data_IF_608007278722
#
_entry.id   IF_608007278722
#
_cell.length_a   1.000
_cell.length_b   1.000
_cell.length_c   1.000
_cell.angle_alpha   90.00
_cell.angle_beta   90.00
_cell.angle_gamma   90.00
#
_symmetry.space_group_name_H-M   'P 1'
#
loop_
_entity.id
_entity.type
_entity.pdbx_description
1 polymer ?
#
# COMPACT_ATOMS: atom_id res chain seq x y z
N UNK A 1 4.46 5.75 1.41
CA UNK A 1 3.26 6.23 2.14
C UNK A 1 2.39 5.30 2.23
N UNK A 2 0.96 5.93 2.45
CA UNK A 2 -0.09 4.87 3.26
C UNK A 2 -1.46 5.77 3.25
N UNK A 3 -2.35 4.90 2.64
CA UNK A 3 -3.77 5.64 2.30
C UNK A 3 -4.36 4.62 3.19
N UNK A 4 -5.39 4.51 3.65
CA UNK A 4 -6.42 3.81 4.52
C UNK A 4 -7.18 3.92 3.89
N UNK A 5 -8.22 2.75 3.35
CA UNK A 5 -9.47 2.91 2.90
C UNK A 5 -10.68 1.87 3.48
N UNK A 6 -11.87 2.50 3.49
CA UNK A 6 -12.71 1.84 4.73
C UNK A 6 -14.31 2.01 3.65
N UNK A 7 -14.95 0.91 3.49
CA UNK A 7 -16.00 0.83 2.75
C UNK A 7 -17.21 0.16 3.98
N UNK A 8 -17.55 1.05 5.04
CA UNK A 8 -18.58 -0.08 6.23
C UNK A 8 -19.90 -0.47 5.28
N UNK A 9 -20.56 -0.40 4.41
CA UNK A 9 -21.54 -0.96 3.73
C UNK A 9 -21.17 -2.29 2.89
N UNK A 10 -20.07 -2.25 2.63
CA UNK A 10 -19.18 -4.16 2.36
C UNK A 10 -18.67 -4.44 3.17
N UNK A 11 -18.57 -3.98 4.70
CA UNK A 11 -17.34 -4.22 5.35
C UNK A 11 -16.16 -4.21 4.59
N UNK A 12 -15.49 -3.83 3.68
CA UNK A 12 -14.34 -3.69 3.61
C UNK A 12 -13.01 -2.82 4.27
N UNK A 13 -12.45 -3.09 4.36
CA UNK A 13 -10.99 -2.20 4.80
C UNK A 13 -9.71 -2.60 3.60
N UNK A 14 -9.10 -1.64 3.43
CA UNK A 14 -7.91 -2.04 2.73
C UNK A 14 -7.05 -0.85 2.78
N UNK A 15 -5.76 -1.09 2.14
CA UNK A 15 -4.79 0.49 1.99
C UNK A 15 -4.24 0.38 1.10
N UNK A 16 -3.59 1.43 0.06
CA UNK A 16 -2.66 1.44 -0.94
C UNK A 16 -1.42 2.28 -0.64
N UNK A 17 -0.68 1.72 -0.78
CA UNK A 17 0.63 1.62 -0.35
C UNK A 17 1.91 2.06 -1.62
N UNK A 18 2.97 2.92 -1.06
CA UNK A 18 3.98 3.04 -1.71
C UNK A 18 5.21 3.08 -1.33
N UNK A 19 5.73 2.43 -2.28
CA UNK A 19 7.28 1.60 -2.38
C UNK A 19 8.45 2.44 -3.18
N UNK A 20 9.84 2.79 -2.43
CA UNK A 20 10.40 3.10 -3.38
C UNK A 20 10.73 2.20 -4.91
N UNK A 21 10.78 1.46 -4.65
CA UNK A 21 11.28 0.01 -5.32
C UNK A 21 10.79 -1.19 -4.99
N UNK A 22 10.85 -2.43 -5.69
CA UNK A 22 9.97 -3.56 -5.96
C UNK A 22 10.96 -4.21 -4.64
N UNK A 23 12.13 -4.30 -4.23
CA UNK A 23 12.34 -4.87 -3.37
C UNK A 23 12.26 -4.48 -2.00
N UNK A 24 11.70 -3.33 -1.64
CA UNK A 24 11.06 -2.70 -0.42
C UNK A 24 9.16 -3.31 -0.31
N UNK A 25 9.24 -3.37 -1.46
CA UNK A 25 7.41 -4.17 -1.47
C UNK A 25 7.84 -5.72 -1.30
N UNK A 26 8.66 -6.40 -1.57
CA UNK A 26 8.84 -7.65 -1.31
C UNK A 26 9.15 -7.89 0.06
N UNK A 27 10.01 -6.91 0.47
CA UNK A 27 10.70 -7.05 2.28
C UNK A 27 9.29 -6.62 2.65
N UNK A 28 8.23 -6.29 2.84
CA UNK A 28 6.91 -5.75 3.00
C UNK A 28 6.32 -6.83 3.43
N UNK A 29 6.32 -7.35 2.09
CA UNK A 29 5.20 -8.44 1.99
C UNK A 29 6.09 -9.48 2.86
N UNK A 30 6.61 -9.94 2.70
CA UNK A 30 7.89 -10.74 3.74
C UNK A 30 7.76 -10.40 5.47
N UNK A 31 7.44 -9.48 5.89
CA UNK A 31 7.34 -8.45 6.93
C UNK A 31 6.47 -9.32 8.08
N UNK A 32 6.90 -9.33 9.45
CA UNK A 32 5.87 -10.19 10.45
C UNK A 32 4.57 -9.54 10.04
N UNK A 33 4.51 -8.04 9.89
CA UNK A 33 3.13 -7.02 10.51
C UNK A 33 2.54 -7.45 8.73
N UNK A 34 2.82 -7.70 7.91
CA UNK A 34 2.30 -7.95 6.59
C UNK A 34 1.41 -9.79 6.79
N UNK A 35 2.45 -10.05 7.48
CA UNK A 35 1.99 -12.08 7.67
C UNK A 35 0.97 -11.76 9.16
N UNK A 36 0.85 -10.60 9.83
CA UNK A 36 -0.15 -10.62 11.57
C UNK A 36 -1.68 -10.52 10.80
N UNK A 37 -1.44 -9.26 9.93
CA UNK A 37 -2.55 -8.70 9.06
C UNK A 37 -3.31 -9.58 8.45
N UNK A 38 -2.57 -10.75 7.48
CA UNK A 38 -2.87 -11.47 6.45
C UNK A 38 -3.43 -12.81 7.45
N UNK A 39 -2.89 -13.17 8.30
CA UNK A 39 -3.59 -13.99 9.26
C UNK A 39 -4.80 -13.85 10.48
N UNK A 40 -5.04 -12.30 10.43
CA UNK A 40 -6.12 -11.91 11.45
C UNK A 40 -7.55 -12.89 11.58
N UNK A 41 -7.66 -13.26 12.23
CA UNK A 41 -9.06 -13.89 12.14
C UNK A 41 -10.03 -12.66 11.97
N UNK A 42 -10.35 -11.72 11.88
CA UNK A 42 -11.37 -10.78 11.91
C UNK A 42 -11.32 -10.40 10.28
N UNK A 43 -10.04 -10.56 9.57
CA UNK A 43 -10.21 -10.44 8.35
C UNK A 43 -9.81 -11.53 7.34
N UNK A 44 -10.99 -11.05 6.38
CA UNK A 44 -10.43 -12.25 5.38
C UNK A 44 -10.75 -12.27 4.11
N UNK A 45 -11.00 -12.57 2.72
CA UNK A 45 -10.79 -12.48 1.56
C UNK A 45 -9.75 -11.21 0.91
N UNK A 46 -8.82 -11.77 1.21
CA UNK A 46 -7.72 -10.61 1.51
C UNK A 46 -7.47 -10.45 -0.43
N UNK A 47 -7.37 -9.47 -0.89
CA UNK A 47 -6.81 -9.34 -2.63
C UNK A 47 -5.81 -8.11 -2.24
N UNK A 48 -4.74 -8.65 -2.71
CA UNK A 48 -3.14 -7.78 -2.84
C UNK A 48 -3.06 -8.27 -4.71
N UNK A 49 -2.91 -6.79 -5.08
CA UNK A 49 -2.84 -6.22 -6.71
C UNK A 49 -1.42 -5.58 -6.59
N UNK A 50 -0.55 -5.58 -7.00
CA UNK A 50 0.41 -4.70 -7.10
C UNK A 50 0.72 -4.05 -8.66
N UNK A 51 1.17 -2.66 -8.94
CA UNK A 51 1.08 -2.03 -10.06
C UNK A 51 2.44 -1.23 -9.99
N UNK A 52 3.24 -0.60 -11.20
CA UNK A 52 3.86 -0.22 -11.42
C UNK A 52 3.24 1.78 -11.65
N UNK A 53 3.61 2.34 -11.21
CA UNK A 53 3.74 3.67 -10.85
C UNK A 53 3.73 4.90 -12.22
N UNK A 54 2.46 5.22 -12.81
CA UNK A 54 3.14 6.00 -14.24
C UNK A 54 3.21 7.37 -13.77
N UNK A 55 4.53 7.65 -13.12
CA UNK A 55 5.24 9.05 -12.90
C UNK A 55 4.87 9.87 -13.11
N UNK A 56 4.69 10.35 -14.74
CA UNK A 56 4.49 11.88 -15.06
C UNK A 56 3.31 12.09 -14.73
N UNK A 57 2.16 11.37 -15.12
CA UNK A 57 0.82 11.40 -14.88
C UNK A 57 0.75 11.28 -13.80
N UNK A 58 1.01 10.91 -12.03
CA UNK A 58 1.03 10.88 -10.92
C UNK A 58 1.56 12.44 -10.25
N UNK A 59 2.25 12.54 -10.71
CA UNK A 59 3.04 14.44 -10.71
C UNK A 59 1.57 15.06 -11.04
N UNK A 60 1.24 15.30 -12.03
CA UNK A 60 -0.03 15.66 -12.90
C UNK A 60 -1.52 15.67 -12.05
N UNK A 61 -1.36 14.83 -11.59
CA UNK A 61 -2.38 14.57 -10.90
C UNK A 61 -2.29 14.60 -9.06
N UNK A 62 -1.35 15.18 -8.44
CA UNK A 62 -0.80 15.40 -7.32
C UNK A 62 -0.38 14.28 -6.94
N UNK A 63 -0.26 13.07 -7.74
CA UNK A 63 0.24 11.66 -6.58
C UNK A 63 1.25 11.86 -5.64
N UNK A 64 1.72 10.61 -4.87
CA UNK A 64 2.38 11.13 -3.93
C UNK A 64 4.16 10.20 -4.87
N UNK A 65 4.41 10.98 -5.46
CA UNK A 65 5.34 9.95 -6.23
C UNK A 65 6.73 11.00 -6.07
N UNK A 66 6.48 12.11 -5.63
CA UNK A 66 7.55 13.67 -5.65
C UNK A 66 8.01 13.52 -4.41
N UNK A 67 7.66 12.84 -3.06
CA UNK A 67 7.76 13.03 -1.43
C UNK A 67 9.15 12.82 -1.34
N UNK A 68 10.35 12.54 -1.56
CA UNK A 68 11.40 12.41 -1.09
C UNK A 68 11.30 12.43 0.26
N UNK A 69 10.88 11.60 1.32
CA UNK A 69 11.16 12.32 2.60
C UNK A 69 12.31 12.47 2.94
N UNK A 70 12.24 13.74 3.43
CA UNK A 70 13.69 14.88 3.89
C UNK A 70 14.03 13.88 5.21
N UNK A 71 14.96 13.37 5.12
CA UNK A 71 15.74 12.08 6.77
C UNK A 71 16.20 13.88 6.99
N UNK A 72 15.29 13.66 8.50
CA UNK A 72 16.33 14.83 9.62
C UNK A 72 17.00 14.09 10.39
#
# INVERSE_FOLDING_TARGET
>A
WKVWTLNPEEKTAGAVYYFADADSLEAYMESELFGAVKSHPALSGHEISTFQVMAAESLMTRGPVGIVAEEE
#
